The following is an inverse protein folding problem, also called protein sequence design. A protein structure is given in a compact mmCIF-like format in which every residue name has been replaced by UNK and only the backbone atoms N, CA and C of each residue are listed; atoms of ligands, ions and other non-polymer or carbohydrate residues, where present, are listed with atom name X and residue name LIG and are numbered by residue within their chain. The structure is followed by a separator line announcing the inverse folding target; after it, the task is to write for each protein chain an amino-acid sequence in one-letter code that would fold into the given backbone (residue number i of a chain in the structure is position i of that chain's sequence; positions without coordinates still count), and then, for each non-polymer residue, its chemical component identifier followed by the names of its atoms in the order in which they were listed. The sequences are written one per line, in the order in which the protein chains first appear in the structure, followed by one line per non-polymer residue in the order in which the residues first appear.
data_IF_825692112221
#
_entry.id   IF_825692112221
#
_cell.length_a   1.000
_cell.length_b   1.000
_cell.length_c   1.000
_cell.angle_alpha   90.00
_cell.angle_beta   90.00
_cell.angle_gamma   90.00
#
_symmetry.space_group_name_H-M   'P 1'
#
loop_
_entity.id
_entity.type
_entity.pdbx_description
1 polymer ?
#
# COMPACT_ATOMS: atom_id res chain seq x y z
N UNK A 1 4.76 14.53 -3.80
CA UNK A 1 3.11 14.47 -3.30
C UNK A 1 2.32 14.30 -4.64
N UNK A 2 1.13 13.25 -4.54
CA UNK A 2 0.47 13.13 -5.57
C UNK A 2 -0.83 14.01 -5.71
N UNK A 3 -0.98 14.51 -6.62
CA UNK A 3 -2.01 15.52 -6.45
C UNK A 3 -3.05 15.45 -7.68
N UNK A 4 -4.59 15.68 -7.04
CA UNK A 4 -5.51 15.79 -8.87
C UNK A 4 -6.82 14.90 -7.87
N UNK A 5 -7.76 15.08 -8.73
CA UNK A 5 -9.10 14.44 -8.39
C UNK A 5 -9.36 13.20 -7.58
N UNK A 6 -10.70 13.00 -7.13
CA UNK A 6 -11.34 11.76 -6.50
C UNK A 6 -10.76 10.34 -7.71
N UNK A 7 -10.58 9.38 -7.64
CA UNK A 7 -10.21 8.15 -8.99
C UNK A 7 -9.25 8.77 -10.10
N UNK A 8 -8.56 9.58 -9.64
CA UNK A 8 -7.45 10.19 -11.23
C UNK A 8 -5.81 8.49 -10.63
N UNK A 9 -6.11 7.83 -9.35
CA UNK A 9 -5.31 6.70 -8.92
C UNK A 9 -4.22 7.06 -8.27
N UNK A 10 -4.11 8.03 -7.16
CA UNK A 10 -3.06 8.47 -6.36
C UNK A 10 -2.92 7.31 -5.66
N UNK A 11 -3.47 6.98 -4.41
CA UNK A 11 -2.77 5.76 -4.13
C UNK A 11 -2.47 4.39 -5.11
N UNK A 12 -2.50 3.92 -6.19
CA UNK A 12 -2.71 2.88 -7.16
C UNK A 12 -1.00 3.62 -7.37
N UNK A 13 -0.56 5.11 -8.17
CA UNK A 13 0.78 5.27 -8.47
C UNK A 13 1.68 5.34 -6.90
N UNK A 14 1.24 6.04 -5.75
CA UNK A 14 2.04 5.47 -4.33
C UNK A 14 2.50 3.81 -4.28
N UNK A 15 1.74 3.13 -4.59
CA UNK A 15 1.25 2.30 -4.57
C UNK A 15 2.76 1.31 -5.24
N UNK A 16 2.47 1.46 -6.73
CA UNK A 16 3.25 1.01 -7.95
C UNK A 16 4.93 1.93 -7.76
N UNK A 17 4.97 2.66 -6.97
CA UNK A 17 6.31 3.93 -6.95
C UNK A 17 7.22 2.74 -5.76
N UNK A 18 6.14 2.93 -4.47
CA UNK A 18 6.97 1.45 -3.42
C UNK A 18 7.54 0.60 -4.21
N UNK A 19 6.73 0.20 -5.38
CA UNK A 19 7.33 -1.65 -5.92
C UNK A 19 8.14 -1.40 -6.45
N UNK A 20 8.22 -0.23 -7.44
CA UNK A 20 9.65 -0.13 -8.49
C UNK A 20 10.69 0.32 -7.36
N UNK A 21 10.75 0.75 -6.15
CA UNK A 21 11.84 1.58 -5.35
C UNK A 21 12.37 0.58 -4.60
N UNK A 22 11.51 -0.73 -4.87
CA UNK A 22 11.99 -2.23 -3.97
C UNK A 22 12.03 -3.34 -4.73
N UNK A 23 11.96 -2.90 -6.39
CA UNK A 23 12.00 -4.07 -7.00
C UNK A 23 13.24 -4.76 -7.25
N UNK A 24 13.20 -6.32 -7.01
CA UNK A 24 14.49 -6.92 -7.65
C UNK A 24 14.98 -6.74 -8.94
N UNK A 25 14.19 -6.47 -9.96
CA UNK A 25 14.50 -6.84 -11.07
C UNK A 25 15.29 -5.34 -11.80
N UNK A 26 15.11 -4.37 -11.10
CA UNK A 26 15.79 -3.18 -11.15
C UNK A 26 15.30 -2.14 -12.35
N UNK A 27 14.54 -2.24 -12.65
CA UNK A 27 14.31 -1.81 -14.20
C UNK A 27 13.44 -0.43 -14.27
N UNK A 28 13.91 0.42 -13.19
CA UNK A 28 12.93 1.83 -12.92
C UNK A 28 11.33 1.33 -13.00
N UNK A 29 10.86 0.38 -12.71
CA UNK A 29 9.23 0.56 -13.03
C UNK A 29 9.19 -1.31 -12.05
N UNK A 30 7.93 -1.27 -11.37
CA UNK A 30 7.40 -2.56 -10.75
C UNK A 30 7.14 -3.52 -11.49
N UNK A 31 7.96 -4.64 -11.54
CA UNK A 31 7.58 -5.74 -12.04
C UNK A 31 6.38 -6.36 -11.83
N UNK A 32 5.51 -6.32 -11.37
CA UNK A 32 4.34 -7.16 -10.24
C UNK A 32 4.71 -8.41 -9.74
N UNK A 33 6.09 -9.15 -10.39
CA UNK A 33 6.22 -10.65 -10.08
C UNK A 33 7.62 -11.23 -9.27
N UNK A 34 8.44 -10.16 -8.35
CA UNK A 34 9.40 -9.95 -7.49
C UNK A 34 8.81 -10.62 -6.32
N UNK A 35 9.35 -10.55 -5.36
CA UNK A 35 8.70 -10.74 -3.72
C UNK A 35 8.47 -9.96 -3.27
N UNK A 36 9.43 -8.71 -3.17
CA UNK A 36 8.79 -7.24 -3.30
C UNK A 36 7.68 -6.65 -3.75
N UNK A 37 7.84 -6.66 -4.82
CA UNK A 37 6.51 -6.56 -5.70
C UNK A 37 4.91 -7.23 -5.42
N UNK A 38 4.90 -8.41 -4.63
CA UNK A 38 4.00 -9.32 -4.28
C UNK A 38 3.59 -8.89 -2.92
N UNK A 39 4.85 -8.47 -2.17
CA UNK A 39 4.22 -8.13 -0.91
C UNK A 39 4.11 -6.92 -0.61
N UNK A 40 4.29 -5.84 -1.30
CA UNK A 40 3.50 -4.60 -1.34
C UNK A 40 2.61 -4.55 -2.24
N UNK A 41 1.89 -5.66 -3.06
CA UNK A 41 0.33 -5.45 -3.61
C UNK A 41 -0.05 -6.32 -2.25
N UNK A 42 0.42 -7.10 -1.58
CA UNK A 42 -0.22 -7.95 -0.20
C UNK A 42 -0.97 -6.70 0.73
N UNK A 43 -0.07 -5.45 0.59
CA UNK A 43 0.32 -4.40 1.63
C UNK A 43 0.64 -5.27 3.23
N UNK A 44 1.74 -6.15 2.69
CA UNK A 44 2.90 -7.25 3.72
C UNK A 44 4.00 -6.90 3.74
N UNK A 45 4.42 -5.86 3.14
CA UNK A 45 6.26 -6.03 2.68
C UNK A 45 6.71 -4.86 4.72
N UNK A 46 7.60 -5.72 4.89
CA UNK A 46 8.23 -5.10 6.54
C UNK A 46 8.66 -3.85 5.71
N UNK A 47 9.21 -2.77 5.46
CA UNK A 47 9.78 -1.68 5.28
C UNK A 47 8.49 -1.42 4.60
N UNK A 48 7.29 -0.93 4.02
CA UNK A 48 6.46 -0.55 3.42
C UNK A 48 5.01 -0.43 4.38
N UNK A 49 5.04 0.66 4.62
CA UNK A 49 3.37 0.66 5.04
C UNK A 49 2.39 1.25 4.89
N UNK A 50 1.46 1.05 5.03
CA UNK A 50 -0.33 2.36 4.06
C UNK A 50 -1.13 2.55 5.88
N UNK A 51 -0.83 3.59 5.50
CA UNK A 51 -1.55 4.66 6.93
C UNK A 51 -2.76 5.56 6.27
N UNK A 52 -3.47 5.05 6.93
CA UNK A 52 -4.94 5.33 6.55
C UNK A 52 -5.81 5.70 7.90
N UNK A 53 -6.36 6.15 8.16
CA UNK A 53 -8.07 6.26 8.97
C UNK A 53 -8.51 5.21 9.08
N UNK A 54 -8.42 4.70 10.84
CA UNK A 54 -9.19 3.84 10.96
C UNK A 54 -10.61 3.39 10.29
N UNK A 55 -11.37 4.29 10.04
CA UNK A 55 -12.82 3.87 9.32
C UNK A 55 -12.63 3.70 8.46
N UNK A 56 -11.40 4.20 7.41
CA UNK A 56 -11.42 3.76 6.02
C UNK A 56 -10.49 2.23 5.69
N UNK A 57 -9.53 2.01 7.10
CA UNK A 57 -9.28 0.58 7.18
C UNK A 57 -10.34 0.04 7.44
N UNK A 58 -11.17 0.03 7.76
CA UNK A 58 -12.69 -0.86 8.33
C UNK A 58 -13.45 -0.73 6.90
N UNK A 59 -13.48 0.17 6.29
CA UNK A 59 -15.02 0.43 5.28
C UNK A 59 -13.88 -0.71 4.41
N UNK A 60 -12.68 -0.66 4.25
CA UNK A 60 -12.22 -1.73 3.17
C UNK A 60 -11.49 -2.89 3.50
N UNK A 61 -11.94 -3.68 4.78
CA UNK A 61 -12.50 -4.82 5.18
C UNK A 61 -10.64 -5.40 5.50
N UNK A 62 -10.12 -4.07 5.67
CA UNK A 62 -8.54 -4.18 5.81
C UNK A 62 -8.02 -4.81 7.06
N UNK A 63 -8.95 -4.26 8.08
CA UNK A 63 -8.63 -4.38 9.69
C UNK A 63 -9.71 -4.36 9.89
N UNK A 64 -10.25 -5.07 10.98
CA UNK A 64 -11.85 -5.27 11.85
C UNK A 64 -11.50 -4.49 13.21
N UNK A 65 -12.67 -3.86 13.68
CA UNK A 65 -12.63 -3.22 14.79
C UNK A 65 -12.17 -3.80 16.17
N UNK A 66 -12.42 -5.06 16.23
CA UNK A 66 -11.40 -5.88 17.43
C UNK A 66 -9.49 -5.55 17.13
N UNK A 67 -9.66 -5.05 15.86
CA UNK A 67 -8.15 -4.62 15.35
C UNK A 67 -7.57 -3.56 16.36
N UNK A 68 -8.33 -2.60 16.42
CA UNK A 68 -8.55 -1.30 17.25
C UNK A 68 -8.59 -1.44 18.86
N UNK A 69 -9.41 -2.04 19.33
CA UNK A 69 -10.45 -2.40 20.64
C UNK A 69 -9.20 -2.21 21.46
N UNK A 70 -8.53 -1.27 22.43
CA UNK A 70 -7.78 -1.44 23.38
C UNK A 70 -6.68 -0.25 22.97
N UNK A 71 -6.53 0.49 22.26
CA UNK A 71 -5.37 1.76 21.88
C UNK A 71 -6.13 2.43 22.67
N UNK A 72 -5.44 3.28 22.84
CA UNK A 72 -5.69 5.02 24.31
C UNK A 72 -6.39 6.05 22.98
#
# INVERSE_FOLDING_TARGET
LFGGPEGVGKELTARTLAQAANCERGEADACGECGPCRRIAGRNHPDVLLVLPEAELIARGWAGRADFSGKP
#
